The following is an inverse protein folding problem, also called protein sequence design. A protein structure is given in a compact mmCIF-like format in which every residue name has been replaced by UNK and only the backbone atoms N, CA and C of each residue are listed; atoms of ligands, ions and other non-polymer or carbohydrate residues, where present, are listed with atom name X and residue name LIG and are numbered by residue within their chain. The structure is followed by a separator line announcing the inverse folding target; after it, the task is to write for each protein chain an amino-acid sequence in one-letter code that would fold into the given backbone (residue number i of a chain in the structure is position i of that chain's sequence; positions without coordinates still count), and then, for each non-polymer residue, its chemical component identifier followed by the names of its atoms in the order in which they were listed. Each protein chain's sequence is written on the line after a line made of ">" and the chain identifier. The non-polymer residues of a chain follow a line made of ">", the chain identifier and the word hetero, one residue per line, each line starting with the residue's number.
data_IF_903562892274
#
_entry.id   IF_903562892274
#
_cell.length_a   1.000
_cell.length_b   1.000
_cell.length_c   1.000
_cell.angle_alpha   90.00
_cell.angle_beta   90.00
_cell.angle_gamma   90.00
#
_symmetry.space_group_name_H-M   'P 1'
#
loop_
_entity.id
_entity.type
_entity.pdbx_description
1 polymer ?
#
# COMPACT_ATOMS: atom_id res chain seq x y z
N UNK A 1 14.12 -4.57 14.88
CA UNK A 1 13.24 -4.80 15.50
C UNK A 1 11.78 -3.94 14.59
N UNK A 2 10.68 -4.47 13.93
CA UNK A 2 9.54 -4.06 13.65
C UNK A 2 9.15 -2.99 15.01
N UNK A 3 9.37 -1.64 14.80
CA UNK A 3 8.60 -1.28 15.84
C UNK A 3 6.98 -0.99 16.01
N UNK A 4 6.42 -1.16 14.92
CA UNK A 4 5.19 -1.03 14.63
C UNK A 4 4.15 -2.57 14.66
N UNK A 5 3.35 -2.39 15.09
CA UNK A 5 2.17 -3.47 14.94
C UNK A 5 0.99 -3.34 14.97
N UNK A 6 -0.16 -3.94 14.18
CA UNK A 6 -1.46 -3.63 14.08
C UNK A 6 -1.68 -3.25 12.70
N UNK A 7 -2.85 -3.52 12.65
CA UNK A 7 -3.47 -3.33 11.07
C UNK A 7 -4.35 -1.60 10.70
N UNK A 8 -3.81 -0.95 10.24
CA UNK A 8 -4.38 0.35 9.38
C UNK A 8 -5.14 0.25 8.74
N UNK A 9 -6.51 0.00 8.62
CA UNK A 9 -7.61 -0.08 8.11
C UNK A 9 -8.10 0.86 7.33
N UNK A 10 -8.25 1.00 6.02
CA UNK A 10 -8.90 2.26 4.79
C UNK A 10 -9.86 1.91 3.79
N UNK A 11 -11.33 2.14 4.21
CA UNK A 11 -12.21 2.00 2.90
C UNK A 11 -12.55 3.15 2.08
N UNK A 12 -12.45 2.93 0.78
CA UNK A 12 -12.66 3.78 -0.28
C UNK A 12 -13.79 3.48 -1.06
N UNK A 13 -14.24 3.94 -2.02
CA UNK A 13 -15.40 4.42 -3.09
C UNK A 13 -15.05 3.51 -4.00
N UNK A 14 -15.31 2.98 -4.81
CA UNK A 14 -14.90 2.21 -6.02
C UNK A 14 -15.39 2.71 -7.31
N UNK A 15 -16.45 3.37 -7.41
CA UNK A 15 -17.36 3.89 -8.54
C UNK A 15 -17.89 5.62 -8.41
N UNK A 16 -17.84 5.49 -7.02
CA UNK A 16 -18.42 7.24 -7.34
C UNK A 16 -17.52 8.33 -7.95
N UNK A 17 -18.36 9.60 -8.01
CA UNK A 17 -17.29 10.97 -8.63
C UNK A 17 -15.78 10.71 -7.66
N UNK A 18 -14.47 10.87 -8.34
CA UNK A 18 -13.28 10.78 -7.73
C UNK A 18 -13.12 9.49 -7.19
N UNK A 19 -13.61 8.31 -7.25
CA UNK A 19 -13.48 6.87 -6.30
C UNK A 19 -12.19 6.41 -6.24
N UNK A 20 -11.58 6.76 -5.12
CA UNK A 20 -10.34 6.55 -4.86
C UNK A 20 -9.38 4.93 -5.21
N UNK A 21 -10.38 4.10 -4.76
CA UNK A 21 -10.32 2.52 -5.39
C UNK A 21 -11.01 2.03 -6.60
N UNK A 22 -10.96 2.47 -7.22
CA UNK A 22 -11.84 2.32 -8.47
C UNK A 22 -10.80 1.12 -9.11
N UNK A 23 -9.71 1.29 -8.97
CA UNK A 23 -8.67 0.34 -9.19
C UNK A 23 -7.62 -0.61 -8.86
N UNK A 24 -8.72 -0.81 -7.33
CA UNK A 24 -7.45 -1.52 -6.39
C UNK A 24 -7.59 -2.80 -6.58
N UNK A 25 -8.20 -3.50 -7.85
CA UNK A 25 -8.45 -4.85 -8.28
C UNK A 25 -6.72 -5.22 -9.46
N UNK A 26 -6.44 -3.81 -9.38
CA UNK A 26 -4.82 -3.79 -10.20
C UNK A 26 -3.69 -3.47 -9.21
N UNK A 27 -3.76 -3.46 -7.94
CA UNK A 27 -2.68 -3.89 -7.03
C UNK A 27 -1.93 -5.26 -7.29
N UNK A 28 -1.04 -5.85 -7.62
CA UNK A 28 -0.38 -6.90 -7.30
C UNK A 28 1.04 -7.02 -6.21
N UNK A 29 0.77 -8.35 -5.72
CA UNK A 29 2.09 -8.44 -4.59
C UNK A 29 3.64 -7.52 -5.25
N UNK A 30 4.33 -6.97 -4.34
CA UNK A 30 4.84 -6.26 -4.74
C UNK A 30 4.82 -4.31 -5.31
N UNK A 31 4.19 -4.49 -5.45
CA UNK A 31 3.05 -2.94 -5.46
C UNK A 31 3.63 -2.09 -4.64
N UNK A 32 3.96 -0.97 -4.33
CA UNK A 32 4.04 -0.11 -2.87
C UNK A 32 3.01 0.79 -2.42
N UNK A 33 2.73 1.10 -1.77
CA UNK A 33 1.47 1.91 -0.98
C UNK A 33 2.08 2.64 -0.65
N UNK A 34 2.10 4.37 -0.59
CA UNK A 34 2.68 5.59 0.35
C UNK A 34 1.89 6.37 1.05
N UNK A 35 1.55 5.71 2.55
CA UNK A 35 1.12 6.56 3.47
C UNK A 35 1.77 7.59 4.15
N UNK A 36 1.52 8.66 3.92
CA UNK A 36 1.80 10.26 4.26
C UNK A 36 1.23 10.91 5.42
N UNK A 37 1.75 10.98 6.61
CA UNK A 37 1.34 11.24 8.07
C UNK A 37 2.12 12.57 8.36
N UNK A 38 1.75 13.47 8.99
CA UNK A 38 1.58 14.96 9.06
C UNK A 38 3.43 14.38 9.81
N UNK A 39 3.91 13.59 10.44
CA UNK A 39 5.26 13.98 10.90
C UNK A 39 6.13 12.50 10.20
N UNK A 40 5.43 11.45 9.49
CA UNK A 40 6.05 10.70 9.02
C UNK A 40 5.55 9.70 7.41
N UNK A 41 6.40 9.40 6.80
CA UNK A 41 5.88 8.97 5.30
C UNK A 41 6.38 6.88 5.78
N UNK A 42 5.12 6.50 5.78
CA UNK A 42 5.00 4.70 5.61
C UNK A 42 4.65 4.23 4.04
N UNK A 43 5.91 3.42 4.02
CA UNK A 43 6.19 2.49 2.25
C UNK A 43 5.35 0.73 3.04
N UNK A 44 4.28 0.50 2.33
CA UNK A 44 3.87 -0.72 2.43
C UNK A 44 3.84 -1.76 0.93
N UNK A 45 4.46 -2.21 1.04
CA UNK A 45 4.54 -3.53 0.01
C UNK A 45 2.52 -4.36 0.02
N UNK A 46 2.64 -4.54 -1.25
CA UNK A 46 1.40 -4.98 -1.40
C UNK A 46 1.59 -6.64 -1.24
N UNK A 47 1.32 -7.66 -0.74
CA UNK A 47 1.06 -9.20 -0.01
C UNK A 47 0.08 -9.58 -0.85
N UNK A 48 0.83 -11.10 -1.16
CA UNK A 48 -0.51 -12.08 -1.66
C UNK A 48 -1.64 -12.09 -0.84
N UNK A 49 -2.76 -12.58 -0.95
CA UNK A 49 -3.73 -13.10 0.25
C UNK A 49 -3.08 -13.84 1.05
N UNK A 50 -2.45 -15.04 0.41
CA UNK A 50 -1.60 -15.88 1.42
C UNK A 50 -1.07 -15.47 2.48
N UNK A 51 -0.23 -14.80 2.24
CA UNK A 51 0.74 -13.89 2.61
C UNK A 51 0.26 -13.45 3.72
N UNK A 52 -0.60 -12.87 3.38
CA UNK A 52 -1.77 -11.80 4.62
C UNK A 52 -2.14 -12.45 5.37
N UNK A 53 -2.79 -13.41 5.46
CA UNK A 53 -4.00 -14.54 5.99
C UNK A 53 -3.74 -16.21 6.36
N UNK A 54 -2.58 -16.08 5.70
CA UNK A 54 -1.96 -17.83 6.08
C UNK A 54 -2.90 -18.46 6.49
N UNK A 55 -3.06 -19.17 7.66
CA UNK A 55 -3.71 -20.45 7.96
C UNK A 55 -5.35 -20.25 7.93
N UNK A 56 -5.47 -18.87 8.03
CA UNK A 56 -6.75 -18.08 8.47
C UNK A 56 -7.42 -18.50 6.91
N UNK A 57 -7.05 -18.74 5.74
CA UNK A 57 -7.54 -19.22 4.53
C UNK A 57 -8.30 -20.11 4.20
N UNK A 58 -8.38 -21.22 5.44
CA UNK A 58 -9.58 -21.85 5.79
C UNK A 58 -10.90 -20.87 5.45
N UNK A 59 -11.33 -19.63 5.57
CA UNK A 59 -12.38 -18.95 5.78
C UNK A 59 -12.26 -18.24 4.35
N UNK A 60 -11.40 -18.43 3.69
CA UNK A 60 -11.46 -18.15 2.35
C UNK A 60 -11.47 -18.88 1.32
N UNK A 61 -12.50 -19.05 0.25
CA UNK A 61 -12.68 -19.49 -0.69
C UNK A 61 -11.74 -19.27 -1.55
N UNK A 62 -10.87 -20.01 -1.98
CA UNK A 62 -9.14 -19.82 -2.65
C UNK A 62 -9.79 -19.79 -4.50
N UNK A 63 -10.85 -19.53 -4.41
CA UNK A 63 -11.36 -19.02 -5.84
C UNK A 63 -11.78 -17.68 -5.36
N UNK A 64 -11.71 -17.31 -4.83
CA UNK A 64 -11.87 -15.61 -4.17
C UNK A 64 -10.41 -15.04 -4.12
N UNK A 65 -9.26 -15.81 -4.29
CA UNK A 65 -7.81 -15.16 -4.33
C UNK A 65 -7.61 -15.13 -5.44
N UNK A 66 -7.36 -13.81 -5.57
CA UNK A 66 -6.61 -12.90 -6.95
C UNK A 66 -5.06 -12.90 -6.46
N UNK A 67 -4.00 -12.58 -7.10
CA UNK A 67 -2.57 -12.04 -6.74
C UNK A 67 -2.29 -11.43 -5.74
N UNK A 68 -3.05 -10.29 -6.07
CA UNK A 68 -3.20 -9.43 -4.77
C UNK A 68 -4.14 -8.87 -3.99
N UNK A 69 -5.01 -9.49 -4.61
CA UNK A 69 -6.65 -9.34 -3.64
C UNK A 69 -7.41 -10.45 -3.09
N UNK A 70 -8.52 -10.46 -2.28
CA UNK A 70 -9.17 -11.14 -2.03
C UNK A 70 -10.83 -10.68 -2.17
N UNK A 71 -11.65 -11.48 -2.67
CA UNK A 71 -12.91 -10.93 -2.42
C UNK A 71 -13.81 -11.70 -1.41
N UNK A 72 -14.48 -10.94 -0.39
CA UNK A 72 -14.87 -11.36 0.59
C UNK A 72 -16.63 -10.94 1.08
N UNK A 73 -17.25 -11.34 1.70
CA UNK A 73 -18.65 -10.78 2.54
C UNK A 73 -18.48 -9.52 2.89
N UNK A 74 -19.46 -8.84 3.01
CA UNK A 74 -19.20 -7.47 3.96
C UNK A 74 -19.51 -7.83 5.31
N UNK A 75 -20.23 -9.07 5.75
CA UNK A 75 -19.41 -9.40 7.30
C UNK A 75 -18.31 -9.93 7.43
N UNK A 76 -17.27 -9.80 6.71
CA UNK A 76 -16.07 -10.56 6.85
C UNK A 76 -15.43 -9.66 7.72
N UNK A 77 -15.38 -9.39 8.55
CA UNK A 77 -14.78 -7.92 9.80
C UNK A 77 -13.31 -8.40 9.97
N UNK A 78 -13.18 -10.16 10.08
CA UNK A 78 -11.67 -10.89 10.43
C UNK A 78 -10.66 -10.05 9.41
N UNK A 79 -11.00 -9.55 8.40
CA UNK A 79 -9.80 -8.68 7.20
C UNK A 79 -9.37 -7.62 8.06
N UNK A 80 -10.12 -7.00 8.97
CA UNK A 80 -9.62 -5.66 9.60
C UNK A 80 -8.80 -6.36 10.70
N UNK A 81 -9.08 -7.26 11.29
CA UNK A 81 -8.42 -7.86 13.13
C UNK A 81 -7.25 -7.33 12.43
N UNK A 82 -6.45 -7.53 13.81
CA UNK A 82 -4.77 -7.49 14.07
C UNK A 82 -4.37 -9.25 14.06
N UNK A 83 -2.89 -8.86 13.46
CA UNK A 83 -2.16 -10.12 12.62
C UNK A 83 -1.08 -10.31 13.53
N UNK A 84 -0.27 -8.99 14.11
CA UNK A 84 0.57 -9.59 15.19
C UNK A 84 1.60 -8.74 14.41
N UNK A 85 1.86 -7.98 12.93
CA UNK A 85 2.35 -7.70 12.09
C UNK A 85 2.40 -6.08 11.87
N UNK A 86 2.82 -5.45 11.42
CA UNK A 86 2.69 -3.89 10.47
C UNK A 86 1.94 -3.90 9.15
N UNK A 87 0.50 -4.01 9.16
CA UNK A 87 -0.24 -3.98 7.91
C UNK A 87 -1.14 -2.88 7.32
N UNK A 88 -1.58 -2.67 6.21
CA UNK A 88 -2.47 -2.03 5.67
C UNK A 88 -3.48 -2.65 4.96
N UNK A 89 -4.58 -2.29 5.20
CA UNK A 89 -5.80 -2.93 4.77
C UNK A 89 -6.82 -2.31 3.82
N UNK A 90 -6.85 -1.85 2.81
CA UNK A 90 -7.80 -1.36 1.92
C UNK A 90 -8.78 -2.42 1.53
N UNK A 91 -10.08 -1.71 1.80
CA UNK A 91 -11.43 -2.13 1.65
C UNK A 91 -12.40 -1.39 0.46
N UNK A 92 -12.70 -1.97 -0.96
CA UNK A 92 -14.02 -1.34 -1.36
C UNK A 92 -15.21 -2.20 -1.77
N UNK A 93 -16.42 -1.51 -2.51
CA UNK A 93 -17.08 -2.73 -2.69
C UNK A 93 -16.89 -3.72 -4.11
N UNK A 94 -17.14 -4.48 -4.22
CA UNK A 94 -17.29 -5.55 -5.68
C UNK A 94 -18.26 -6.27 -5.49
N UNK A 95 -18.65 -6.69 -7.13
CA UNK A 95 -18.13 -5.75 -8.01
C UNK A 95 -18.61 -4.55 -8.45
N UNK A 96 -18.03 -3.50 -9.14
CA UNK A 96 -18.13 -2.45 -9.67
C UNK A 96 -19.83 -1.95 -9.42
N UNK A 97 -20.20 -0.71 -9.19
CA UNK A 97 -21.41 -0.13 -8.80
C UNK A 97 -21.93 -0.93 -7.72
N UNK A 98 -21.91 -2.01 -6.99
CA UNK A 98 -22.37 -3.01 -6.12
C UNK A 98 -21.79 -3.24 -5.19
N UNK A 99 -22.42 -3.21 -3.84
CA UNK A 99 -22.10 -3.15 -2.52
C UNK A 99 -22.13 -4.50 -1.91
N UNK A 100 -22.09 -5.92 -2.94
CA UNK A 100 -22.54 -6.89 -2.57
C UNK A 100 -21.44 -8.01 -1.64
N UNK A 101 -20.24 -8.02 -2.14
CA UNK A 101 -19.07 -8.20 -1.76
C UNK A 101 -17.88 -6.93 -1.28
N UNK A 102 -17.09 -7.37 -0.81
CA UNK A 102 -15.82 -6.26 -0.66
C UNK A 102 -14.68 -7.18 -1.21
N UNK A 103 -14.14 -6.05 -2.19
CA UNK A 103 -12.49 -6.58 -2.63
C UNK A 103 -11.89 -5.74 -1.39
N UNK A 104 -10.76 -6.98 -1.00
CA UNK A 104 -9.72 -6.32 -0.11
C UNK A 104 -7.97 -6.55 -0.32
N UNK A 105 -7.39 -5.76 -0.44
CA UNK A 105 -5.72 -5.82 -0.78
C UNK A 105 -5.15 -5.56 0.77
N UNK A 106 -3.94 -5.99 0.89
CA UNK A 106 -3.26 -6.19 2.26
C UNK A 106 -2.35 -5.87 1.76
N UNK A 107 -0.96 -4.95 2.61
CA UNK A 107 0.05 -4.34 2.48
C UNK A 107 0.64 -4.64 3.38
N UNK A 108 2.26 -4.92 3.73
CA UNK A 108 3.08 -4.69 4.61
C UNK A 108 3.89 -3.72 4.72
N UNK A 109 4.07 -3.10 6.24
CA UNK A 109 5.07 -2.06 6.13
C UNK A 109 6.76 -2.65 5.71
N UNK A 110 7.21 -2.22 5.09
CA UNK A 110 8.30 -2.68 4.45
C UNK A 110 10.00 -2.08 5.02
N UNK A 111 9.75 -0.69 5.52
CA UNK A 111 10.37 -0.31 6.51
C UNK A 111 10.33 0.29 7.69
N UNK A 112 11.22 0.68 7.92
CA UNK A 112 10.87 1.96 9.29
C UNK A 112 10.11 3.23 8.30
N UNK A 113 9.71 4.28 9.22
CA UNK A 113 9.08 5.55 8.91
C UNK A 113 9.84 6.43 8.50
N UNK A 114 10.29 6.75 7.43
CA UNK A 114 10.57 8.15 7.40
C UNK A 114 10.21 9.18 7.78
N UNK A 115 10.70 9.82 8.44
CA UNK A 115 10.13 11.87 8.83
C UNK A 115 9.80 12.23 7.63
N UNK A 116 8.77 12.61 7.82
CA UNK A 116 8.33 13.98 6.87
C UNK A 116 9.86 15.10 6.46
N UNK A 117 9.50 15.83 7.87
CA UNK A 117 10.99 17.00 8.22
C UNK A 117 11.95 16.68 7.47
N UNK A 118 12.83 14.68 7.27
CA UNK A 118 13.84 14.47 6.49
C UNK A 118 13.66 14.23 4.89
N UNK A 119 12.57 14.75 4.49
CA UNK A 119 12.41 14.54 2.94
C UNK A 119 11.92 15.97 2.30
N UNK A 120 11.53 16.68 3.50
CA UNK A 120 11.22 18.01 3.12
C UNK A 120 11.83 19.36 3.49
N UNK A 121 12.51 19.17 5.02
CA UNK A 121 13.05 20.12 5.69
C UNK A 121 14.66 19.96 5.98
N UNK A 122 15.38 19.21 4.64
CA UNK A 122 17.09 19.36 4.87
C UNK A 122 17.84 19.24 3.94
N UNK A 123 17.34 19.49 2.52
CA UNK A 123 18.22 19.99 1.57
C UNK A 123 18.01 21.21 0.90
N UNK A 124 19.23 21.59 1.50
CA UNK A 124 19.62 23.06 0.72
C UNK A 124 19.28 22.80 -0.95
N UNK A 125 19.64 23.82 -1.37
CA UNK A 125 19.18 24.14 -2.84
C UNK A 125 20.39 23.42 -3.67
N UNK A 126 21.36 23.85 -3.18
CA UNK A 126 23.09 22.57 -3.76
C UNK A 126 22.89 21.54 -3.39
N UNK A 127 22.74 20.88 -3.03
CA UNK A 127 22.46 19.16 -2.28
C UNK A 127 21.26 18.83 -3.44
N UNK A 128 20.47 19.41 -3.44
CA UNK A 128 19.23 18.62 -4.14
C UNK A 128 19.62 19.07 -5.64
N UNK A 129 20.75 19.98 -5.71
CA UNK A 129 21.24 19.93 -7.24
C UNK A 129 22.47 19.21 -7.80
N UNK A 130 23.22 18.14 -6.00
CA UNK A 130 23.79 16.95 -6.42
C UNK A 130 23.32 16.20 -6.71
N UNK A 131 22.04 15.51 -5.74
CA UNK A 131 21.07 14.29 -5.65
C UNK A 131 20.75 14.72 -7.37
N UNK A 132 20.05 15.27 -7.79
CA UNK A 132 19.69 15.41 -9.18
C UNK A 132 20.44 15.18 -10.50
N UNK A 133 21.74 15.93 -9.95
CA UNK A 133 23.01 15.76 -11.34
C UNK A 133 23.29 14.30 -11.20
N UNK A 134 23.80 13.38 -9.79
CA UNK A 134 23.84 12.23 -9.78
C UNK A 134 23.06 11.27 -10.28
N UNK A 135 22.30 11.45 -9.99
CA UNK A 135 20.79 10.31 -10.41
C UNK A 135 20.53 10.06 -11.91
N UNK A 136 20.85 11.24 -12.80
CA UNK A 136 20.91 11.54 -14.06
C UNK A 136 22.03 11.24 -15.25
N UNK A 137 23.14 11.21 -14.43
CA UNK A 137 24.29 11.00 -14.99
C UNK A 137 24.48 11.67 -16.73
N UNK A 138 24.31 13.28 -15.90
CA UNK A 138 24.47 13.91 -17.30
C UNK A 138 26.09 13.88 -17.77
N UNK A 139 26.30 13.15 -18.89
CA UNK A 139 27.22 13.32 -19.88
C UNK A 139 27.77 14.74 -20.06
N UNK A 140 28.43 15.15 -19.28
CA UNK A 140 29.48 16.54 -19.66
C UNK A 140 30.42 16.05 -21.16
N UNK A 141 29.93 16.35 -22.38
CA UNK A 141 30.52 16.49 -23.64
C UNK A 141 31.40 17.42 -23.64
N UNK A 142 32.76 16.79 -23.58
CA UNK A 142 33.56 17.78 -23.74
C UNK A 142 33.77 18.10 -25.49
N UNK A 143 34.28 19.64 -25.52
CA UNK A 143 34.68 20.25 -26.55
C UNK A 143 35.01 22.05 -26.64
N UNK A 144 36.18 22.05 -25.99
CA UNK A 144 37.44 22.83 -27.15
C UNK A 144 36.97 23.64 -27.74
#
# INVERSE_FOLDING_TARGET
>A
MKAFSGNSAIAGHRSTYGAPFKRVDKLAPGDTITVHSTDSIFSFGVVSPLAAFGDQLDAINPEKVVAGHVIVDPTDTWVVSDFGDARLTLSACHPEFTPRKRIVVVAELVSEAVPSAAIFGGLDADELVELVTKDLGVLENSAS
#
